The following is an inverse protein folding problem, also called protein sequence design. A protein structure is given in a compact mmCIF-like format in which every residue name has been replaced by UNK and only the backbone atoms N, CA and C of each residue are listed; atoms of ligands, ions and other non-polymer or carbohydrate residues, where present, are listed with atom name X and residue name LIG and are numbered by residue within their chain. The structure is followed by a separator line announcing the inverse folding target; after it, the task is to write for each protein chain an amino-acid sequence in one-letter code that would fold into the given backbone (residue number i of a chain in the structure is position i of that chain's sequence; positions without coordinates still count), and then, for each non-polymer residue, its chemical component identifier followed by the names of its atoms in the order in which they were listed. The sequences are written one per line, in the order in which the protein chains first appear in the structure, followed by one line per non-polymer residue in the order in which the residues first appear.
data_IF_723050844473
#
_entry.id   IF_723050844473
#
_cell.length_a   1.000
_cell.length_b   1.000
_cell.length_c   1.000
_cell.angle_alpha   90.00
_cell.angle_beta   90.00
_cell.angle_gamma   90.00
#
_symmetry.space_group_name_H-M   'P 1'
#
loop_
_entity.id
_entity.type
_entity.pdbx_description
1 polymer ?
#
# COMPACT_ATOMS: atom_id res chain seq x y z
N UNK A 1 -4.19 -71.89 -3.05
CA UNK A 1 -3.67 -70.19 -2.22
C UNK A 1 -3.38 -69.17 -3.01
N UNK A 2 -4.89 -68.72 -3.84
CA UNK A 2 -4.12 -67.96 -4.85
C UNK A 2 -5.02 -66.35 -4.67
N UNK A 3 -6.46 -66.63 -3.95
CA UNK A 3 -6.86 -65.30 -3.18
C UNK A 3 -6.11 -63.97 -2.56
N UNK A 4 -5.18 -64.12 -1.62
CA UNK A 4 -4.71 -62.81 -0.87
C UNK A 4 -3.88 -62.18 -1.51
N UNK A 5 -3.26 -62.43 -2.48
CA UNK A 5 -2.13 -61.47 -3.56
C UNK A 5 -3.09 -60.33 -3.83
N UNK A 6 -4.35 -60.47 -4.45
CA UNK A 6 -4.89 -59.60 -5.43
C UNK A 6 -5.57 -58.75 -4.44
N UNK A 7 -5.71 -58.74 -3.34
CA UNK A 7 -6.49 -58.23 -2.05
C UNK A 7 -5.54 -57.29 -1.70
N UNK A 8 -4.20 -57.55 -1.68
CA UNK A 8 -3.14 -56.81 -1.27
C UNK A 8 -2.54 -55.61 -2.29
N UNK A 9 -2.90 -55.83 -3.68
CA UNK A 9 -2.44 -54.73 -4.46
C UNK A 9 -3.47 -53.64 -4.25
N UNK A 10 -4.27 -53.99 -4.41
CA UNK A 10 -5.68 -53.12 -4.32
C UNK A 10 -5.73 -52.10 -3.17
N UNK A 11 -5.64 -52.69 -1.90
CA UNK A 11 -5.36 -51.61 -1.03
C UNK A 11 -4.47 -50.68 -0.92
N UNK A 12 -2.88 -51.40 -1.45
CA UNK A 12 -1.93 -50.44 -1.86
C UNK A 12 -2.43 -49.50 -3.21
N UNK A 13 -2.85 -49.48 -4.27
CA UNK A 13 -3.45 -48.95 -5.47
C UNK A 13 -4.42 -47.53 -4.85
N UNK A 14 -5.19 -48.17 -4.02
CA UNK A 14 -6.18 -46.97 -3.32
C UNK A 14 -5.28 -46.18 -2.43
N UNK A 15 -4.83 -46.34 -1.39
CA UNK A 15 -4.35 -45.30 -0.68
C UNK A 15 -2.80 -44.61 -1.72
N UNK A 16 -2.14 -45.14 -2.64
CA UNK A 16 -1.51 -44.07 -3.58
C UNK A 16 -2.22 -43.22 -3.88
N UNK A 17 -3.58 -43.74 -4.85
CA UNK A 17 -4.75 -42.63 -5.45
C UNK A 17 -5.10 -41.62 -4.58
N UNK A 18 -5.50 -41.95 -3.36
CA UNK A 18 -5.79 -41.17 -1.94
C UNK A 18 -5.08 -40.30 -1.47
N UNK A 19 -3.55 -40.28 -1.98
CA UNK A 19 -2.08 -39.51 -1.56
C UNK A 19 -2.41 -38.61 -2.57
N UNK A 20 -2.32 -39.66 -3.80
CA UNK A 20 -2.01 -38.18 -5.06
C UNK A 20 -3.43 -37.26 -5.23
N UNK A 21 -4.75 -38.03 -4.78
CA UNK A 21 -5.74 -36.93 -4.72
C UNK A 21 -5.95 -35.47 -3.58
N UNK A 22 -4.46 -35.62 -2.29
CA UNK A 22 -4.62 -35.34 -1.05
C UNK A 22 -3.77 -34.15 -1.81
N UNK A 23 -2.56 -34.75 -1.85
CA UNK A 23 -1.65 -33.84 -2.70
C UNK A 23 -2.21 -32.69 -3.90
N UNK A 24 -3.07 -33.23 -4.49
CA UNK A 24 -3.42 -32.22 -5.56
C UNK A 24 -4.67 -30.86 -4.93
N UNK A 25 -4.99 -31.48 -4.18
CA UNK A 25 -5.72 -30.14 -3.47
C UNK A 25 -5.58 -29.80 -2.37
N UNK A 26 -4.16 -30.02 -2.05
CA UNK A 26 -2.95 -29.11 -0.68
C UNK A 26 -2.65 -28.08 -1.64
N UNK A 27 -2.12 -28.61 -3.20
CA UNK A 27 -1.96 -27.21 -4.14
C UNK A 27 -2.69 -26.26 -4.93
N UNK A 28 -3.81 -26.34 -4.39
CA UNK A 28 -4.79 -25.19 -5.14
C UNK A 28 -4.86 -24.39 -3.77
N UNK A 29 -4.53 -24.66 -2.61
CA UNK A 29 -5.10 -23.47 -1.50
C UNK A 29 -4.26 -22.41 -1.74
N UNK A 30 -3.19 -22.24 -2.28
CA UNK A 30 -1.84 -21.00 -1.97
C UNK A 30 -1.90 -20.07 -3.45
N UNK A 31 -3.01 -20.02 -3.93
CA UNK A 31 -3.16 -19.25 -5.11
C UNK A 31 -4.22 -17.86 -5.09
N UNK A 32 -3.85 -17.56 -3.59
CA UNK A 32 -4.75 -16.08 -3.28
C UNK A 32 -4.16 -15.01 -4.22
N UNK A 33 -5.01 -14.73 -5.30
CA UNK A 33 -5.19 -14.25 -6.24
C UNK A 33 -4.70 -12.84 -5.55
N UNK A 34 -3.63 -12.07 -5.70
CA UNK A 34 -2.80 -11.21 -5.32
C UNK A 34 -4.02 -9.64 -5.89
N UNK A 35 -4.77 -9.51 -4.88
CA UNK A 35 -5.84 -7.96 -5.81
C UNK A 35 -5.30 -6.90 -4.58
N UNK A 36 -5.74 -5.66 -5.32
CA UNK A 36 -5.10 -4.05 -4.74
C UNK A 36 -6.59 -4.28 -4.25
N UNK A 37 -6.86 -3.11 -3.54
CA UNK A 37 -8.30 -2.45 -3.09
C UNK A 37 -8.35 -1.04 -3.30
N UNK A 38 -9.24 -0.41 -4.28
CA UNK A 38 -9.17 0.95 -4.40
C UNK A 38 -8.65 2.15 -2.93
N UNK A 39 -8.20 2.94 -3.22
CA UNK A 39 -8.71 3.83 -2.05
C UNK A 39 -10.06 4.38 -1.68
N UNK A 40 -10.52 4.31 -0.40
CA UNK A 40 -11.99 4.62 -0.65
C UNK A 40 -12.53 6.07 -0.76
N UNK A 41 -11.02 7.17 -0.40
CA UNK A 41 -11.60 8.66 0.05
C UNK A 41 -10.40 9.15 -1.34
N UNK A 42 -10.94 9.57 -2.40
CA UNK A 42 -10.00 9.54 -3.78
C UNK A 42 -11.24 11.20 -4.19
N UNK A 43 -9.96 11.71 -3.91
CA UNK A 43 -10.02 13.33 -4.24
C UNK A 43 -10.64 13.88 -6.26
N UNK A 44 -11.50 13.87 -6.41
CA UNK A 44 -12.47 14.03 -7.62
C UNK A 44 -10.67 15.36 -8.57
N UNK A 45 -10.12 15.91 -7.96
CA UNK A 45 -9.43 16.23 -8.82
C UNK A 45 -7.84 15.64 -9.33
N UNK A 46 -7.68 14.35 -8.35
CA UNK A 46 -6.99 13.31 -8.29
C UNK A 46 -6.82 12.57 -9.94
N UNK A 47 -5.83 12.10 -9.84
CA UNK A 47 -6.00 11.01 -11.34
C UNK A 47 -5.24 10.03 -10.27
N UNK A 48 -4.11 10.09 -9.64
CA UNK A 48 -4.13 9.10 -8.82
C UNK A 48 -3.53 9.25 -7.46
N UNK A 49 -3.73 8.13 -6.46
CA UNK A 49 -3.28 8.13 -5.12
C UNK A 49 -2.51 7.01 -4.85
N UNK A 50 -1.39 6.99 -4.49
CA UNK A 50 -0.60 8.26 -3.75
C UNK A 50 -0.39 9.24 -4.96
N UNK A 51 -0.30 10.94 -4.88
CA UNK A 51 0.04 11.89 -6.05
C UNK A 51 1.42 11.69 -6.74
N UNK A 52 1.84 11.96 -7.86
CA UNK A 52 3.59 11.40 -8.26
C UNK A 52 4.40 12.86 -7.31
N UNK A 53 5.37 12.18 -7.04
CA UNK A 53 6.17 13.03 -6.56
C UNK A 53 6.37 14.10 -7.67
N UNK A 54 6.72 15.50 -7.38
CA UNK A 54 6.97 17.08 -7.91
C UNK A 54 7.07 18.03 -6.93
N UNK A 55 8.91 18.76 -7.38
CA UNK A 55 8.76 20.06 -6.59
C UNK A 55 7.92 20.63 -5.62
N UNK A 56 6.58 20.40 -6.10
CA UNK A 56 5.62 21.24 -5.65
C UNK A 56 4.73 20.33 -4.78
N UNK A 57 5.09 19.15 -4.86
CA UNK A 57 4.22 17.87 -4.00
C UNK A 57 5.30 17.13 -3.25
N UNK A 58 6.17 17.47 -2.18
CA UNK A 58 7.58 16.38 -2.01
C UNK A 58 6.67 15.26 -0.93
N UNK A 59 5.26 15.38 -0.76
CA UNK A 59 4.72 14.12 0.10
C UNK A 59 4.09 13.00 -1.05
N UNK A 60 4.32 13.37 -2.10
CA UNK A 60 3.66 12.31 -3.25
C UNK A 60 5.10 10.98 -3.75
N UNK A 61 4.59 10.22 -4.62
CA UNK A 61 5.76 8.91 -5.11
C UNK A 61 5.36 7.88 -3.73
N UNK A 62 6.68 6.65 -4.33
CA UNK A 62 6.82 5.98 -3.90
C UNK A 62 7.67 6.53 -2.37
N UNK A 63 7.44 6.06 -1.43
CA UNK A 63 8.46 6.69 -0.01
C UNK A 63 8.81 5.37 0.31
N UNK A 64 8.54 4.10 -0.15
CA UNK A 64 9.06 3.11 0.54
C UNK A 64 10.20 2.31 0.19
N UNK A 65 11.07 2.28 0.33
CA UNK A 65 12.86 1.45 -0.31
C UNK A 65 12.29 0.17 -0.55
N UNK A 66 12.24 -0.11 -2.02
CA UNK A 66 12.91 -1.63 -2.45
C UNK A 66 14.01 -2.34 -1.61
N UNK A 67 14.52 -3.37 -1.60
CA UNK A 67 15.45 -4.19 -1.49
C UNK A 67 16.52 -5.41 -1.95
N UNK A 68 17.43 -5.53 -3.00
CA UNK A 68 17.62 -6.73 -3.50
C UNK A 68 17.18 -7.73 -2.52
N UNK A 69 16.68 -8.95 -2.99
CA UNK A 69 16.22 -9.92 -2.05
C UNK A 69 15.39 -9.57 -1.03
N UNK A 70 14.29 -9.43 -0.97
CA UNK A 70 13.36 -8.88 -0.38
C UNK A 70 12.00 -8.42 -0.95
N UNK A 71 10.72 -8.75 -0.74
CA UNK A 71 9.40 -8.84 -0.92
C UNK A 71 9.31 -7.35 -0.84
N UNK A 72 8.50 -6.04 -1.93
CA UNK A 72 8.24 -4.95 -1.84
C UNK A 72 7.22 -4.87 -2.41
N UNK A 73 5.81 -4.24 -1.76
CA UNK A 73 4.93 -4.13 -2.86
C UNK A 73 4.43 -2.25 -2.41
N UNK A 74 3.61 -1.85 -3.58
CA UNK A 74 2.96 -0.68 -3.82
C UNK A 74 2.18 -0.62 -4.61
N UNK A 75 1.01 -0.21 -3.74
CA UNK A 75 -0.33 0.12 -4.89
C UNK A 75 -1.13 1.69 -4.94
N UNK A 76 -1.06 1.82 -5.85
CA UNK A 76 -1.65 3.05 -6.63
C UNK A 76 -3.35 3.29 -7.05
N UNK A 77 -3.86 3.78 -6.58
CA UNK A 77 -5.22 4.11 -7.08
C UNK A 77 -5.65 4.87 -8.17
N UNK A 78 -6.47 4.61 -8.95
CA UNK A 78 -6.40 5.86 -10.28
C UNK A 78 -7.67 5.62 -10.19
N UNK A 79 -8.10 6.88 -10.71
CA UNK A 79 -9.56 7.42 -11.45
C UNK A 79 -9.40 7.66 -12.74
N UNK A 80 -9.91 7.64 -13.69
CA UNK A 80 -9.99 7.95 -15.35
C UNK A 80 -10.42 9.42 -14.98
N UNK A 81 -9.59 10.76 -15.60
CA UNK A 81 -9.66 12.00 -15.68
C UNK A 81 -11.48 11.45 -16.76
N UNK A 82 -12.00 12.91 -16.58
CA UNK A 82 -13.45 13.29 -17.30
C UNK A 82 -12.85 13.84 -18.74
N UNK A 83 -12.01 14.67 -18.91
CA UNK A 83 -11.28 14.61 -19.93
C UNK A 83 -10.24 14.69 -19.68
N UNK A 84 -9.05 15.14 -20.99
CA UNK A 84 -7.62 15.45 -21.41
C UNK A 84 -7.73 16.80 -20.99
N UNK A 85 -7.08 17.24 -20.19
CA UNK A 85 -6.16 18.53 -20.57
C UNK A 85 -6.06 18.99 -21.79
N UNK A 86 -6.09 20.04 -22.51
CA UNK A 86 -5.79 20.78 -23.42
C UNK A 86 -6.73 20.23 -24.61
N UNK A 87 -7.28 19.53 -24.54
CA UNK A 87 -8.68 18.53 -25.77
C UNK A 87 -9.68 19.10 -25.69
N UNK A 88 -10.34 20.06 -25.64
CA UNK A 88 -11.34 20.51 -25.56
C UNK A 88 -12.71 20.02 -26.37
N UNK A 89 -14.01 19.14 -25.92
CA UNK A 89 -14.96 18.41 -25.93
C UNK A 89 -14.62 16.92 -26.41
N UNK A 90 -13.10 16.48 -25.85
CA UNK A 90 -13.11 15.19 -25.99
C UNK A 90 -12.90 14.78 -24.55
N UNK A 91 -14.22 13.55 -24.35
CA UNK A 91 -14.22 12.89 -23.07
C UNK A 91 -13.36 11.38 -22.70
N UNK A 92 -13.39 10.81 -22.05
CA UNK A 92 -12.07 10.17 -21.58
C UNK A 92 -13.71 8.91 -21.46
N UNK A 93 -13.64 7.54 -21.61
CA UNK A 93 -14.74 6.58 -21.39
C UNK A 93 -13.76 5.48 -20.30
N UNK A 94 -12.54 5.49 -20.57
CA UNK A 94 -11.36 4.48 -19.67
C UNK A 94 -10.38 4.88 -20.10
N UNK A 95 -9.62 4.76 -19.11
CA UNK A 95 -7.84 4.06 -18.77
C UNK A 95 -7.89 2.63 -18.48
N UNK A 96 -6.66 2.15 -19.64
CA UNK A 96 -6.44 0.52 -20.15
C UNK A 96 -4.44 0.83 -19.39
N UNK A 97 -4.46 -0.21 -18.75
CA UNK A 97 -2.93 -0.01 -18.93
C UNK A 97 -2.57 -2.27 -19.49
N UNK A 98 -1.72 -2.04 -20.47
CA UNK A 98 -1.41 -3.86 -20.83
C UNK A 98 -1.49 -4.38 -19.37
N UNK A 99 -1.75 -5.93 -19.60
CA UNK A 99 -1.45 -6.62 -18.62
C UNK A 99 -0.01 -7.50 -18.59
N UNK A 100 1.07 -7.07 -19.31
CA UNK A 100 2.55 -7.01 -19.58
C UNK A 100 3.27 -6.24 -19.40
N UNK A 101 4.13 -5.51 -19.44
CA UNK A 101 4.97 -4.82 -19.62
C UNK A 101 4.65 -3.31 -19.82
N UNK A 102 3.38 -2.93 -18.76
CA UNK A 102 2.66 -1.39 -18.67
C UNK A 102 3.24 -0.39 -17.69
N UNK A 103 4.20 -1.14 -16.84
CA UNK A 103 4.90 -0.15 -16.12
C UNK A 103 6.86 -0.68 -16.47
N UNK A 104 6.91 0.79 -16.84
CA UNK A 104 8.46 0.85 -17.39
C UNK A 104 9.20 1.21 -16.16
N UNK A 105 10.42 0.38 -16.61
CA UNK A 105 11.52 0.82 -15.39
C UNK A 105 11.38 -0.08 -14.04
N UNK A 106 10.44 -1.04 -13.81
CA UNK A 106 9.87 -1.68 -12.71
C UNK A 106 11.51 -2.89 -12.80
N UNK A 107 12.27 -2.85 -11.58
CA UNK A 107 12.97 -3.57 -11.37
C UNK A 107 12.71 -5.22 -11.51
N UNK A 108 13.51 -6.16 -11.92
CA UNK A 108 13.51 -7.46 -12.27
C UNK A 108 13.03 -7.96 -11.20
N UNK A 109 12.37 -8.88 -11.36
CA UNK A 109 11.56 -9.78 -10.41
C UNK A 109 10.07 -9.36 -9.63
N UNK A 110 10.19 -8.04 -10.14
CA UNK A 110 8.53 -7.46 -9.65
C UNK A 110 7.69 -7.94 -10.99
N UNK A 111 6.42 -7.82 -10.42
CA UNK A 111 5.46 -7.79 -11.31
C UNK A 111 4.35 -6.89 -10.69
N UNK A 112 3.05 -6.56 -11.69
CA UNK A 112 1.88 -6.18 -11.36
C UNK A 112 0.33 -6.85 -11.08
N UNK A 113 -0.22 -6.39 -10.33
CA UNK A 113 -2.16 -6.48 -11.02
C UNK A 113 -2.95 -6.03 -10.43
N UNK A 114 -3.61 -5.68 -11.02
CA UNK A 114 -5.21 -4.85 -11.30
C UNK A 114 -6.04 -5.06 -10.53
N UNK A 115 -7.00 -4.17 -10.21
CA UNK A 115 -8.40 -4.17 -9.49
C UNK A 115 -8.74 -3.19 -10.61
N UNK A 116 -10.13 -3.50 -11.71
CA UNK A 116 -10.31 -4.78 -11.79
C UNK A 116 -9.07 -5.51 -12.75
N UNK A 117 -9.61 -6.95 -12.90
CA UNK A 117 -8.75 -8.00 -12.89
C UNK A 117 -7.85 -7.71 -14.68
N UNK A 118 -9.01 -6.96 -15.36
CA UNK A 118 -8.35 -6.74 -16.85
C UNK A 118 -7.70 -5.43 -16.81
N UNK A 119 -7.52 -4.61 -16.15
CA UNK A 119 -6.50 -3.25 -15.97
C UNK A 119 -7.18 -2.21 -16.76
N UNK A 120 -8.62 -2.68 -17.04
CA UNK A 120 -9.56 -1.55 -17.81
C UNK A 120 -9.87 -0.84 -16.77
N UNK A 121 -9.86 0.64 -16.40
CA UNK A 121 -10.72 1.22 -15.64
C UNK A 121 -11.33 2.31 -15.89
N UNK A 122 -12.84 2.25 -15.83
CA UNK A 122 -14.04 2.88 -16.42
C UNK A 122 -13.81 4.40 -16.06
N UNK A 123 -14.38 5.25 -16.60
CA UNK A 123 -14.45 6.61 -16.10
C UNK A 123 -15.67 6.20 -14.66
N UNK A 124 -15.22 7.42 -14.22
CA UNK A 124 -15.99 7.87 -12.99
C UNK A 124 -16.07 6.37 -11.47
N UNK A 125 -14.81 5.46 -11.60
CA UNK A 125 -14.43 4.65 -11.35
C UNK A 125 -13.27 4.69 -10.56
N UNK A 126 -13.07 4.07 -9.19
CA UNK A 126 -11.64 4.36 -8.51
C UNK A 126 -11.16 2.39 -8.91
N UNK A 127 -9.96 2.92 -9.50
CA UNK A 127 -9.54 1.20 -9.55
C UNK A 127 -8.20 1.51 -8.95
N UNK A 128 -7.25 0.41 -9.08
CA UNK A 128 -5.75 -0.24 -8.48
C UNK A 128 -5.11 -0.60 -9.28
N UNK A 129 -3.82 -0.53 -9.11
CA UNK A 129 -2.74 -1.24 -9.40
C UNK A 129 -2.01 -1.24 -7.89
N UNK A 130 -1.71 -2.53 -8.09
CA UNK A 130 -0.37 -3.34 -7.21
C UNK A 130 1.07 -4.00 -7.76
N UNK A 131 1.51 -2.95 -7.77
CA UNK A 131 3.48 -3.46 -8.36
C UNK A 131 3.61 -4.84 -6.88
N UNK A 132 4.37 -5.51 -6.84
CA UNK A 132 5.00 -6.28 -5.76
C UNK A 132 6.12 -7.44 -6.63
N UNK A 133 6.87 -8.06 -5.39
CA UNK A 133 7.77 -9.02 -5.90
C UNK A 133 9.05 -8.86 -5.40
N UNK A 134 9.60 -9.63 -5.69
CA UNK A 134 11.25 -9.69 -4.98
C UNK A 134 12.56 -8.91 -6.14
N UNK A 135 12.73 -7.90 -5.81
CA UNK A 135 14.07 -7.12 -6.29
C UNK A 135 15.37 -8.35 -6.39
N UNK A 136 15.25 -8.87 -7.76
CA UNK A 136 16.41 -9.92 -7.41
C UNK A 136 18.05 -9.28 -8.67
N UNK A 137 17.71 -8.25 -9.25
CA UNK A 137 18.96 -8.10 -10.01
C UNK A 137 19.67 -6.81 -9.24
N UNK A 138 21.21 -6.88 -9.18
CA UNK A 138 21.66 -5.74 -8.51
C UNK A 138 21.79 -4.26 -9.43
N UNK A 139 21.44 -4.86 -10.68
CA UNK A 139 21.82 -3.99 -11.50
C UNK A 139 20.71 -2.81 -11.20
N UNK A 140 19.40 -3.41 -10.86
CA UNK A 140 18.39 -2.41 -10.87
C UNK A 140 18.88 -1.32 -9.09
N UNK A 141 19.97 -1.66 -8.81
CA UNK A 141 20.38 -0.62 -7.63
C UNK A 141 20.23 0.72 -7.81
N UNK A 142 19.77 1.58 -7.12
CA UNK A 142 19.59 3.15 -7.53
C UNK A 142 18.00 3.37 -7.49
N UNK A 143 18.03 5.04 -8.42
CA UNK A 143 17.10 5.41 -8.44
C UNK A 143 15.66 4.76 -9.86
N UNK A 144 15.30 4.74 -9.59
CA UNK A 144 13.83 4.04 -10.90
C UNK A 144 13.08 5.03 -10.74
N UNK A 145 12.73 5.40 -11.87
CA UNK A 145 11.42 6.37 -12.26
C UNK A 145 10.18 5.66 -12.77
N UNK A 146 9.60 5.21 -12.21
CA UNK A 146 7.89 4.28 -13.08
C UNK A 146 7.62 5.20 -13.43
N UNK A 147 7.22 4.42 -14.87
CA UNK A 147 6.07 4.96 -15.55
C UNK A 147 5.05 4.20 -16.06
N UNK A 148 3.52 4.29 -16.05
CA UNK A 148 2.90 3.78 -16.30
C UNK A 148 2.35 4.23 -18.28
N UNK A 149 2.14 3.06 -18.70
CA UNK A 149 1.94 2.95 -20.09
C UNK A 149 0.45 2.80 -20.07
N UNK A 150 -0.70 3.71 -20.58
CA UNK A 150 -1.64 4.03 -20.59
C UNK A 150 -2.41 3.59 -21.80
N UNK A 151 -3.56 3.20 -21.95
CA UNK A 151 -4.43 3.53 -23.37
C UNK A 151 -5.73 4.01 -22.79
N UNK A 152 -5.89 5.23 -23.31
CA UNK A 152 -6.76 6.16 -23.26
C UNK A 152 -8.08 6.28 -24.16
N UNK A 153 -8.62 5.44 -23.90
CA UNK A 153 -10.47 5.17 -24.74
C UNK A 153 -11.22 6.72 -25.06
N UNK A 154 -11.68 7.60 -25.67
CA UNK A 154 -12.58 8.82 -25.80
C UNK A 154 -13.24 8.43 -26.73
N UNK A 155 -13.72 9.49 -26.71
CA UNK A 155 -15.51 9.73 -27.51
C UNK A 155 -14.90 9.75 -29.26
N UNK A 156 -13.70 10.00 -29.32
CA UNK A 156 -13.04 10.28 -30.37
C UNK A 156 -11.97 8.77 -31.34
N UNK A 157 -11.94 8.15 -30.11
CA UNK A 157 -10.86 6.99 -30.32
C UNK A 157 -10.14 6.62 -29.31
N UNK A 158 -9.08 5.88 -29.66
CA UNK A 158 -8.45 5.04 -29.05
C UNK A 158 -6.85 6.22 -28.60
N UNK A 159 -6.18 6.49 -27.77
CA UNK A 159 -4.91 7.03 -27.81
C UNK A 159 -3.90 5.71 -27.00
N UNK A 160 -2.81 5.52 -27.83
CA UNK A 160 -1.82 4.26 -27.09
C UNK A 160 -0.88 4.96 -26.33
N UNK A 161 -0.66 4.24 -25.66
CA UNK A 161 0.99 4.12 -25.16
C UNK A 161 1.37 6.18 -24.79
N UNK A 162 0.38 6.33 -23.99
CA UNK A 162 0.56 7.61 -23.09
C UNK A 162 1.45 6.91 -22.00
N UNK A 163 2.50 7.79 -21.43
CA UNK A 163 3.25 7.80 -20.68
C UNK A 163 2.57 8.33 -19.23
N UNK A 164 2.32 7.99 -17.84
CA UNK A 164 2.06 8.42 -16.95
C UNK A 164 2.86 8.74 -15.97
N UNK A 165 3.01 9.19 -15.34
CA UNK A 165 2.99 11.03 -15.23
C UNK A 165 3.26 11.33 -16.60
N UNK A 166 3.25 12.53 -16.80
CA UNK A 166 3.33 13.26 -17.76
C UNK A 166 2.94 14.95 -17.86
N UNK A 167 3.26 15.49 -19.24
CA UNK A 167 3.31 17.22 -18.87
C UNK A 167 1.77 17.54 -19.17
N UNK A 168 0.98 16.52 -19.44
CA UNK A 168 -1.12 16.87 -19.64
C UNK A 168 -1.25 16.48 -18.70
N UNK A 169 -1.27 15.09 -18.11
CA UNK A 169 -2.04 14.71 -17.29
C UNK A 169 -1.29 15.00 -15.95
N UNK A 170 -0.30 14.52 -14.94
CA UNK A 170 0.40 15.50 -14.19
C UNK A 170 1.69 15.75 -14.52
N UNK A 171 1.74 17.25 -14.64
CA UNK A 171 3.13 17.99 -14.77
C UNK A 171 4.06 18.10 -13.90
N UNK A 172 5.43 17.58 -14.19
CA UNK A 172 6.58 17.16 -13.76
C UNK A 172 6.34 15.97 -12.42
N UNK A 173 5.74 15.36 -12.50
CA UNK A 173 5.27 14.13 -11.51
C UNK A 173 6.20 12.62 -11.94
N UNK A 174 6.30 12.18 -10.83
CA UNK A 174 7.44 11.35 -10.97
C UNK A 174 7.01 10.04 -10.11
N UNK A 175 7.14 9.01 -10.44
CA UNK A 175 6.72 7.69 -9.22
C UNK A 175 8.80 6.82 -9.12
N UNK A 176 9.84 7.64 -8.06
CA UNK A 176 10.57 7.00 -7.71
C UNK A 176 10.71 5.96 -6.83
N UNK A 177 11.25 5.18 -7.38
CA UNK A 177 11.01 4.07 -6.71
C UNK A 177 12.77 3.53 -6.32
N UNK A 178 13.31 3.69 -5.32
CA UNK A 178 14.96 3.61 -4.47
C UNK A 178 14.78 2.03 -4.29
N UNK A 179 16.08 1.24 -4.99
CA UNK A 179 15.81 0.03 -4.81
C UNK A 179 17.70 0.20 -4.12
N UNK A 180 17.89 -0.49 -3.31
CA UNK A 180 19.24 -0.85 -2.19
C UNK A 180 19.55 -2.14 -2.15
N UNK A 181 21.08 -2.11 -1.99
CA UNK A 181 21.13 -3.33 -2.34
C UNK A 181 21.32 -4.07 -1.08
N UNK A 182 21.38 -5.85 -1.28
CA UNK A 182 20.48 -6.52 -0.09
C UNK A 182 21.62 -6.38 1.70
N UNK A 183 20.92 -6.35 2.15
CA UNK A 183 21.37 -6.21 4.10
C UNK A 183 21.75 -4.79 4.19
N UNK A 184 21.50 -3.67 3.11
CA UNK A 184 21.39 -2.05 3.67
C UNK A 184 20.43 -2.36 4.89
N UNK A 185 21.12 -1.09 5.29
CA UNK A 185 20.21 -0.54 7.20
C UNK A 185 18.81 -0.25 6.69
N UNK A 186 18.18 0.25 5.59
CA UNK A 186 16.93 0.18 5.72
C UNK A 186 16.00 -0.58 4.77
N UNK A 187 16.87 -1.78 4.75
CA UNK A 187 16.02 -2.31 4.31
C UNK A 187 15.13 -3.42 5.00
N UNK A 188 14.85 -2.94 6.34
CA UNK A 188 13.78 -3.66 7.32
C UNK A 188 12.06 -3.68 6.36
N UNK A 189 11.37 -4.44 6.47
CA UNK A 189 10.28 -4.47 5.84
C UNK A 189 9.54 -3.89 7.17
N UNK A 190 9.33 -2.16 7.48
CA UNK A 190 8.88 -2.02 8.23
C UNK A 190 6.83 -2.39 7.67
N UNK A 191 6.30 -3.13 8.32
CA UNK A 191 4.95 -3.89 8.12
C UNK A 191 3.58 -2.74 8.36
N UNK A 192 4.67 -1.15 8.90
CA UNK A 192 3.56 0.01 8.54
C UNK A 192 3.65 0.59 7.61
N UNK A 193 2.85 0.59 6.70
CA UNK A 193 2.54 1.72 5.50
C UNK A 193 1.90 2.95 6.28
N UNK A 194 2.62 3.97 6.62
CA UNK A 194 2.68 5.05 6.81
C UNK A 194 1.89 6.08 6.01
N UNK A 195 1.40 5.68 4.43
CA UNK A 195 0.21 5.76 3.77
C UNK A 195 -0.88 5.31 4.48
N UNK A 196 -1.21 4.63 5.05
CA UNK A 196 -2.65 4.00 5.40
C UNK A 196 -3.26 4.07 6.51
N UNK A 197 -2.01 5.17 7.64
CA UNK A 197 -2.37 5.49 9.06
C UNK A 197 -3.06 6.65 9.09
N UNK A 198 -3.67 6.06 10.01
CA UNK A 198 -5.19 6.93 10.06
C UNK A 198 -4.90 8.70 10.88
N UNK A 199 -3.92 8.44 11.34
CA UNK A 199 -2.82 9.44 11.65
C UNK A 199 -1.76 10.23 11.29
N UNK A 200 -1.49 11.25 10.48
CA UNK A 200 -0.13 11.46 10.63
C UNK A 200 -0.11 12.55 11.00
N UNK A 201 1.24 12.49 11.33
CA UNK A 201 1.47 14.02 12.89
C UNK A 201 1.27 13.42 13.92
N UNK A 202 1.75 12.94 14.77
CA UNK A 202 1.71 12.85 16.13
C UNK A 202 2.74 13.16 16.99
N UNK A 203 2.08 14.58 17.94
CA UNK A 203 3.81 14.93 18.77
C UNK A 203 3.42 15.49 19.62
N UNK A 204 4.05 15.72 21.11
CA UNK A 204 3.79 16.25 21.94
C UNK A 204 4.21 17.33 22.24
N UNK A 205 3.43 18.55 22.86
CA UNK A 205 4.03 19.41 23.26
C UNK A 205 3.93 19.86 24.72
N UNK A 206 4.68 20.65 25.74
CA UNK A 206 5.86 20.34 25.30
C UNK A 206 6.52 18.61 25.97
N UNK A 207 7.66 18.66 25.35
CA UNK A 207 8.20 17.41 25.21
C UNK A 207 9.67 17.68 25.58
N UNK A 208 10.19 17.43 26.55
CA UNK A 208 9.86 17.01 27.65
C UNK A 208 8.41 17.81 28.61
N UNK A 209 8.02 17.37 29.55
CA UNK A 209 7.25 17.83 29.94
C UNK A 209 7.10 17.76 31.69
N UNK A 210 7.12 18.55 32.39
CA UNK A 210 6.35 18.67 34.11
C UNK A 210 5.61 18.06 34.50
N UNK A 211 4.60 17.41 33.53
CA UNK A 211 3.32 17.20 34.03
C UNK A 211 2.37 17.08 32.95
N UNK A 212 1.89 18.40 32.87
CA UNK A 212 0.83 18.53 31.81
C UNK A 212 1.75 18.71 30.33
N UNK A 213 1.38 18.05 29.21
CA UNK A 213 0.96 18.23 28.08
C UNK A 213 -0.13 18.37 26.75
N UNK A 214 0.32 19.01 25.90
CA UNK A 214 -0.90 18.56 24.35
C UNK A 214 -0.26 17.73 23.42
N UNK A 215 -1.26 16.67 23.15
CA UNK A 215 -0.89 15.85 21.95
C UNK A 215 -1.52 16.29 21.15
N UNK A 216 -0.62 16.40 19.82
CA UNK A 216 -1.18 17.03 18.72
C UNK A 216 -1.29 16.10 17.90
N UNK A 217 -2.32 15.82 16.88
CA UNK A 217 -2.35 14.49 16.20
C UNK A 217 -2.96 15.33 14.58
N UNK A 218 -2.60 15.13 13.57
CA UNK A 218 -3.33 14.86 11.93
C UNK A 218 -3.81 13.83 11.61
N UNK A 219 -5.37 14.07 12.08
CA UNK A 219 -6.18 12.60 11.64
C UNK A 219 -6.97 12.99 10.63
N UNK A 220 -6.41 11.49 9.37
CA UNK A 220 -6.87 11.42 8.33
C UNK A 220 -8.29 11.01 7.99
N UNK A 221 -8.79 10.04 8.86
CA UNK A 221 -10.04 9.77 9.16
C UNK A 221 -10.92 9.59 10.48
N UNK A 222 -11.77 10.99 10.14
CA UNK A 222 -12.65 10.98 11.29
C UNK A 222 -13.16 9.51 12.06
N UNK A 223 -13.45 9.31 13.35
CA UNK A 223 -13.96 7.90 14.63
C UNK A 223 -13.41 8.29 15.57
N UNK A 224 -13.76 7.12 16.03
CA UNK A 224 -13.74 6.55 17.84
C UNK A 224 -12.33 6.05 17.59
N UNK A 225 -11.28 6.85 17.93
CA UNK A 225 -9.59 6.39 18.92
C UNK A 225 -9.33 6.04 19.95
N UNK A 226 -9.03 4.91 19.92
CA UNK A 226 -8.03 4.73 21.88
C UNK A 226 -6.64 5.46 21.71
N UNK A 227 -7.09 6.09 22.48
CA UNK A 227 -5.17 6.98 23.28
C UNK A 227 -4.90 6.27 24.20
N UNK A 228 -4.09 5.62 24.22
CA UNK A 228 -3.05 4.73 25.21
C UNK A 228 -1.60 5.32 25.17
N UNK A 229 -1.43 5.51 26.77
CA UNK A 229 0.01 6.12 27.26
C UNK A 229 0.57 4.24 28.01
N UNK A 230 2.05 4.15 27.53
CA UNK A 230 2.53 3.13 28.05
C UNK A 230 3.99 3.18 28.54
N UNK A 231 4.57 2.75 29.37
CA UNK A 231 5.92 2.26 29.86
C UNK A 231 6.24 2.12 28.82
N UNK A 232 8.03 1.79 28.76
CA UNK A 232 8.95 1.02 27.80
C UNK A 232 8.82 -0.26 27.69
N UNK A 233 8.74 -0.44 29.09
CA UNK A 233 8.13 -2.75 29.27
C UNK A 233 6.04 -2.91 28.90
N UNK A 234 5.46 -1.80 28.32
CA UNK A 234 4.32 -2.04 27.41
C UNK A 234 3.30 -2.32 28.40
N UNK A 235 3.96 -1.65 29.94
CA UNK A 235 2.55 -1.56 30.68
C UNK A 235 1.68 -0.03 30.53
N UNK A 236 0.08 -0.53 30.42
CA UNK A 236 -0.95 0.46 29.92
C UNK A 236 -1.05 1.40 31.36
N UNK A 237 -0.77 2.41 31.11
CA UNK A 237 -0.39 3.40 32.52
C UNK A 237 -1.58 4.25 32.24
N UNK A 238 -1.91 4.73 30.95
CA UNK A 238 -3.91 5.75 30.62
C UNK A 238 -4.21 5.34 29.61
N UNK A 239 -5.61 5.27 29.84
CA UNK A 239 -6.44 4.58 28.11
C UNK A 239 -7.68 4.96 28.26
N UNK A 240 -7.92 5.88 27.25
CA UNK A 240 -9.10 6.36 27.52
C UNK A 240 -9.63 6.42 25.19
N UNK A 241 -10.98 6.35 25.11
CA UNK A 241 -11.76 6.06 23.86
C UNK A 241 -11.78 8.03 23.47
N UNK A 242 -11.75 8.20 22.49
CA UNK A 242 -11.51 9.93 21.85
C UNK A 242 -12.34 9.80 20.44
N UNK A 243 -13.34 10.54 20.26
CA UNK A 243 -13.87 11.04 18.57
C UNK A 243 -12.85 12.27 18.11
N UNK A 244 -12.47 11.63 17.13
CA UNK A 244 -11.31 12.55 16.41
C UNK A 244 -12.16 12.90 15.40
N UNK A 245 -11.15 14.09 14.51
CA UNK A 245 -12.10 14.24 13.26
C UNK A 245 -10.92 14.33 12.30
N UNK A 246 -11.23 14.59 11.05
CA UNK A 246 -10.31 14.49 9.57
C UNK A 246 -9.35 16.18 10.13
N UNK A 247 -8.29 16.20 10.29
CA UNK A 247 -7.72 17.44 10.42
C UNK A 247 -7.05 17.45 11.46
N UNK A 248 -6.12 18.04 12.15
CA UNK A 248 -5.73 18.79 13.57
C UNK A 248 -6.48 18.71 14.70
N UNK A 249 -5.91 17.64 15.41
CA UNK A 249 -6.58 17.44 17.06
C UNK A 249 -5.98 17.63 18.05
N UNK A 250 -6.05 18.74 19.15
CA UNK A 250 -5.13 18.08 20.40
C UNK A 250 -6.08 17.43 21.60
N UNK A 251 -4.87 16.74 21.99
CA UNK A 251 -5.57 15.78 23.30
C UNK A 251 -4.86 16.43 24.67
N UNK A 252 -5.20 16.65 25.72
CA UNK A 252 -4.84 17.19 26.97
C UNK A 252 -4.37 16.00 27.40
N UNK A 253 -3.17 15.77 27.63
CA UNK A 253 -2.60 14.91 28.85
C UNK A 253 -1.87 15.52 30.34
N UNK A 254 -2.47 14.93 31.31
CA UNK A 254 -1.94 15.13 32.33
C UNK A 254 -0.93 13.72 32.68
N UNK A 255 -0.07 13.72 32.88
CA UNK A 255 1.32 12.85 33.35
C UNK A 255 1.73 13.42 34.51
N UNK A 256 0.86 14.08 35.66
CA UNK A 256 1.94 15.04 36.60
C UNK A 256 1.86 13.24 37.80
N UNK A 257 0.74 12.63 37.68
CA UNK A 257 0.96 11.51 38.15
C UNK A 257 2.06 10.13 38.14
N UNK A 258 2.45 10.62 36.88
CA UNK A 258 3.88 9.35 36.57
C UNK A 258 4.92 9.55 37.03
N UNK A 259 5.86 8.80 37.36
CA UNK A 259 7.04 8.67 37.58
C UNK A 259 8.14 9.71 36.72
N UNK A 260 9.21 10.47 36.75
CA UNK A 260 9.82 10.98 35.87
C UNK A 260 10.31 9.34 35.18
N UNK A 261 10.11 9.29 33.81
CA UNK A 261 10.73 8.88 32.66
C UNK A 261 10.69 9.58 31.28
N UNK A 262 10.57 7.85 30.45
CA UNK A 262 10.30 7.99 29.23
C UNK A 262 9.05 7.32 28.92
N UNK A 263 8.04 7.90 28.20
CA UNK A 263 6.47 6.89 28.02
C UNK A 263 6.26 6.87 26.19
N UNK A 264 5.73 5.77 26.33
CA UNK A 264 5.11 5.97 24.63
C UNK A 264 3.95 6.50 24.37
N UNK A 265 3.09 6.92 23.67
CA UNK A 265 1.57 7.24 23.72
C UNK A 265 1.27 7.27 22.09
N UNK A 266 0.10 6.42 21.81
CA UNK A 266 -0.69 5.72 21.15
C UNK A 266 -1.78 6.00 20.22
N UNK A 267 -2.42 6.23 19.15
CA UNK A 267 -3.54 6.17 18.60
C UNK A 267 -3.99 5.34 18.44
N UNK A 268 -4.85 4.45 18.56
CA UNK A 268 -5.48 3.33 17.88
C UNK A 268 -6.94 3.36 16.81
N UNK A 269 -7.56 3.21 16.15
CA UNK A 269 -8.71 3.22 15.96
C UNK A 269 -8.86 1.55 15.41
N UNK A 270 -8.68 0.90 16.06
CA UNK A 270 -9.42 -1.10 16.19
C UNK A 270 -8.34 -1.09 14.81
N UNK A 271 -7.90 -0.80 13.70
CA UNK A 271 -7.22 -1.30 12.87
C UNK A 271 -6.37 -1.18 12.83
N UNK A 272 -5.47 0.25 13.06
CA UNK A 272 -4.23 0.36 12.79
C UNK A 272 -3.90 1.35 14.25
N UNK A 273 -2.82 1.17 14.84
CA UNK A 273 -1.87 2.04 15.72
C UNK A 273 -0.89 3.03 15.05
N UNK A 274 -1.02 4.58 15.95
CA UNK A 274 0.45 4.98 15.69
C UNK A 274 0.73 5.78 16.76
N UNK A 275 2.15 5.36 17.33
CA UNK A 275 3.14 5.14 18.68
C UNK A 275 4.16 6.47 18.52
N UNK A 276 4.17 7.62 19.25
CA UNK A 276 5.19 8.32 19.12
C UNK A 276 5.81 8.00 20.61
N UNK A 277 6.67 8.72 21.13
CA UNK A 277 7.33 8.88 22.69
C UNK A 277 8.02 10.83 22.80
#
# INVERSE_FOLDING_TARGET
MKGCHYFKNHIIMMKRALLFAFCSFVSLAWAQAQTCTPAQNFPDTAIAIPPSWSPLRLMGGIRDTACIGQYFEFTLSIKAPAAIPGLPGVTVNSIAIPAANGVANMPQGMTYVCNPPNCVFPRDTVACIKMFGIPNNPADVGQKDLTLSLTINTSFGQLSNIPYPNAQLDPGGHYYLHVKPAGSSNCFISSDREADLPVTGLYSRPNPTSGFTQIQANVLLAGQYEFRVTDLAGAVLHRRMLQLYNGENVIDFDGSHLPAGMYLYSLNNGSRAVTEK
#
